data_IF_059731653350
#
_entry.id   IF_059731653350
#
_cell.length_a   1.000
_cell.length_b   1.000
_cell.length_c   1.000
_cell.angle_alpha   90.00
_cell.angle_beta   90.00
_cell.angle_gamma   90.00
#
_symmetry.space_group_name_H-M   'P 1'
#
loop_
_entity.id
_entity.type
_entity.pdbx_description
1 polymer ?
#
# COMPACT_ATOMS: atom_id res chain seq x y z
N UNK A 1 -22.38 1.55 2.40
CA UNK A 1 -21.66 2.92 3.79
C UNK A 1 -19.79 2.66 3.43
N UNK A 2 -19.25 1.94 3.19
CA UNK A 2 -17.56 2.29 3.63
C UNK A 2 -17.44 2.98 2.40
N UNK A 3 -18.20 2.86 0.97
CA UNK A 3 -17.49 3.52 -0.24
C UNK A 3 -18.27 5.05 0.57
N UNK A 4 -19.21 5.01 0.78
CA UNK A 4 -19.55 6.67 0.62
C UNK A 4 -18.45 7.47 1.57
N UNK A 5 -18.30 6.90 2.94
CA UNK A 5 -17.42 7.55 3.75
C UNK A 5 -15.58 7.18 3.62
N UNK A 6 -15.28 6.69 2.51
CA UNK A 6 -13.91 6.04 2.01
C UNK A 6 -13.72 7.90 0.81
N UNK A 7 -14.50 8.71 0.31
CA UNK A 7 -14.72 9.57 -0.40
C UNK A 7 -14.12 10.94 0.17
N UNK A 8 -14.95 11.14 1.21
CA UNK A 8 -14.66 12.53 2.18
C UNK A 8 -13.16 12.22 2.57
N UNK A 9 -13.07 11.05 3.29
CA UNK A 9 -11.82 10.41 4.32
C UNK A 9 -10.34 10.42 3.27
N UNK A 10 -10.36 10.34 1.71
CA UNK A 10 -9.40 10.34 1.35
C UNK A 10 -8.71 11.67 1.22
N UNK A 11 -9.87 12.70 0.85
CA UNK A 11 -9.29 14.00 0.95
C UNK A 11 -8.98 15.14 2.17
N UNK A 12 -9.88 14.50 3.14
CA UNK A 12 -8.87 14.70 4.56
C UNK A 12 -7.73 13.83 4.30
N UNK A 13 -7.41 12.92 4.78
CA UNK A 13 -6.13 11.98 4.47
C UNK A 13 -4.99 12.02 4.00
N UNK A 14 -5.57 12.82 2.98
CA UNK A 14 -4.42 13.28 1.47
C UNK A 14 -3.59 14.37 1.90
N UNK A 15 -4.64 15.61 2.94
CA UNK A 15 -3.76 16.80 3.50
C UNK A 15 -2.68 16.14 4.56
N UNK A 16 -3.20 15.29 5.38
CA UNK A 16 -1.99 14.71 6.61
C UNK A 16 -1.31 13.95 5.54
N UNK A 17 -1.08 13.46 4.59
CA UNK A 17 -0.31 12.74 4.24
C UNK A 17 0.50 13.33 3.33
N UNK A 18 0.33 14.93 3.13
CA UNK A 18 1.13 15.90 2.91
C UNK A 18 1.90 16.78 3.81
N UNK A 19 1.53 16.65 5.21
CA UNK A 19 2.00 17.17 6.50
C UNK A 19 3.22 16.42 7.11
N UNK A 20 3.04 14.86 6.83
CA UNK A 20 3.24 13.89 7.35
C UNK A 20 4.50 13.23 7.11
N UNK A 21 4.32 13.00 5.59
CA UNK A 21 4.98 12.43 4.68
C UNK A 21 4.74 10.95 4.40
N UNK A 22 4.48 10.74 2.71
CA UNK A 22 4.02 9.51 2.66
C UNK A 22 4.41 8.06 3.44
N UNK A 23 5.69 7.73 3.74
CA UNK A 23 5.63 6.35 4.29
C UNK A 23 5.02 7.00 5.68
N UNK A 24 5.44 7.79 6.70
CA UNK A 24 5.01 7.69 8.23
C UNK A 24 3.44 7.44 7.87
N UNK A 25 2.52 8.33 6.97
CA UNK A 25 1.02 7.80 6.49
C UNK A 25 1.03 7.02 6.21
N UNK A 26 1.55 6.52 5.46
CA UNK A 26 1.17 4.54 5.16
C UNK A 26 1.25 3.87 6.85
N UNK A 27 2.56 4.12 7.57
CA UNK A 27 2.86 3.52 8.71
C UNK A 27 1.49 3.15 9.75
N UNK A 28 1.26 4.41 9.59
CA UNK A 28 -0.25 5.23 10.45
C UNK A 28 -1.76 4.30 9.63
N UNK A 29 -1.48 4.67 8.22
CA UNK A 29 -2.87 3.77 8.42
C UNK A 29 -2.86 2.31 8.52
N UNK A 30 -1.42 1.25 8.39
CA UNK A 30 -1.78 0.16 8.71
C UNK A 30 -1.75 -0.27 10.02
N UNK A 31 -1.65 0.61 11.00
CA UNK A 31 -1.53 0.58 12.22
C UNK A 31 -3.08 0.34 12.58
N UNK A 32 -3.80 1.73 11.98
CA UNK A 32 -5.41 1.97 12.20
C UNK A 32 -6.06 0.55 11.24
N UNK A 33 -6.01 -0.03 10.68
CA UNK A 33 -6.51 -1.11 9.66
C UNK A 33 -6.36 -1.83 10.96
N UNK A 34 -4.91 -2.36 11.67
CA UNK A 34 -4.81 -3.39 12.14
C UNK A 34 -5.14 -3.63 13.66
N UNK A 35 -5.41 -2.15 14.66
CA UNK A 35 -6.34 -2.06 15.31
C UNK A 35 -7.93 -2.72 14.83
N UNK A 36 -8.22 -1.23 14.35
CA UNK A 36 -9.36 -1.31 13.79
C UNK A 36 -10.25 -2.86 13.49
N UNK A 37 -9.58 -3.67 13.19
CA UNK A 37 -9.93 -4.82 12.78
C UNK A 37 -9.85 -6.31 13.37
N UNK A 38 -8.49 -5.81 14.15
CA UNK A 38 -8.57 -6.38 15.87
C UNK A 38 -9.29 -6.26 16.75
N UNK A 39 -10.08 -5.20 17.27
CA UNK A 39 -11.09 -4.78 17.41
C UNK A 39 -12.30 -5.30 16.94
N UNK A 40 -12.83 -5.19 16.30
CA UNK A 40 -13.79 -5.70 15.51
C UNK A 40 -14.47 -6.66 16.11
N UNK A 41 -14.11 -7.89 16.23
CA UNK A 41 -14.62 -9.34 16.61
C UNK A 41 -15.40 -9.14 18.15
N UNK A 42 -14.73 -8.30 18.94
CA UNK A 42 -15.33 -8.39 20.38
C UNK A 42 -16.21 -7.64 20.17
N UNK A 43 -16.53 -6.17 19.76
CA UNK A 43 -17.81 -5.26 19.44
C UNK A 43 -18.95 -5.88 18.71
N UNK A 44 -18.71 -6.52 17.72
CA UNK A 44 -19.60 -7.79 16.74
C UNK A 44 -20.23 -9.08 17.35
N UNK A 45 -20.01 -9.06 18.41
CA UNK A 45 -20.62 -10.33 18.93
C UNK A 45 -21.66 -10.44 19.57
N UNK A 46 -22.21 -9.85 18.80
CA UNK A 46 -23.65 -9.71 19.27
C UNK A 46 -25.31 -9.39 18.19
N UNK A 47 -26.44 -9.83 18.61
CA UNK A 47 -27.66 -9.80 17.92
C UNK A 47 -28.24 -8.04 17.79
N UNK A 48 -27.56 -7.58 19.18
CA UNK A 48 -27.94 -6.25 19.57
C UNK A 48 -27.07 -5.19 19.33
N UNK A 49 -26.32 -5.47 19.02
CA UNK A 49 -25.25 -4.19 18.18
C UNK A 49 -25.01 -3.99 16.75
N UNK A 50 -25.72 -3.94 16.18
CA UNK A 50 -26.30 -3.42 15.14
C UNK A 50 -25.88 -2.28 14.57
N UNK A 51 -25.90 -1.11 15.84
CA UNK A 51 -25.44 0.28 15.58
C UNK A 51 -23.70 0.16 15.41
N UNK A 52 -22.95 -1.04 16.25
CA UNK A 52 -21.71 -1.29 16.07
C UNK A 52 -21.08 -1.58 14.67
N UNK A 53 -21.77 -2.43 13.99
CA UNK A 53 -21.54 -2.62 12.80
C UNK A 53 -21.58 -1.60 11.57
N UNK A 54 -22.21 -0.79 11.91
CA UNK A 54 -22.35 0.97 11.25
C UNK A 54 -21.29 1.05 11.51
N UNK A 55 -21.13 1.43 12.94
CA UNK A 55 -19.84 2.40 13.08
C UNK A 55 -18.29 1.79 12.40
N UNK A 56 -18.23 0.30 12.59
CA UNK A 56 -17.04 -0.20 12.01
C UNK A 56 -17.28 -0.18 10.39
N UNK A 57 -18.72 -0.42 10.01
CA UNK A 57 -18.79 0.29 8.01
C UNK A 57 -17.83 1.42 8.11
N UNK A 58 -18.20 2.26 8.59
CA UNK A 58 -17.41 4.06 8.28
C UNK A 58 -16.09 3.65 8.85
N UNK A 59 -15.86 3.03 9.71
CA UNK A 59 -13.90 3.20 10.22
C UNK A 59 -13.20 2.61 9.20
N UNK A 60 -14.01 1.87 8.99
CA UNK A 60 -12.98 0.27 7.55
C UNK A 60 -13.23 1.56 6.47
N UNK A 61 -14.69 1.93 5.78
CA UNK A 61 -14.67 3.06 4.70
C UNK A 61 -13.63 4.21 5.17
N UNK A 62 -13.44 4.48 6.19
CA UNK A 62 -12.12 5.56 6.26
C UNK A 62 -10.66 5.15 5.99
N UNK A 63 -10.26 3.92 6.68
CA UNK A 63 -9.46 3.33 6.68
C UNK A 63 -9.44 3.20 4.92
N UNK A 64 -9.90 2.63 3.99
CA UNK A 64 -9.93 2.62 2.45
C UNK A 64 -9.53 4.00 2.02
N UNK A 65 -10.14 5.04 2.16
CA UNK A 65 -10.14 6.18 1.68
C UNK A 65 -8.59 6.73 2.34
N UNK A 66 -8.05 6.30 3.06
CA UNK A 66 -6.58 6.31 3.31
C UNK A 66 -5.19 5.90 3.05
N UNK A 67 -5.72 4.24 3.15
CA UNK A 67 -4.39 3.42 2.70
C UNK A 67 -4.32 3.62 1.23
N UNK A 68 -5.39 3.56 0.22
CA UNK A 68 -5.14 2.76 -1.07
C UNK A 68 -4.22 4.26 -1.96
N UNK A 69 -4.66 5.55 -1.44
CA UNK A 69 -4.17 6.29 -2.23
C UNK A 69 -2.94 6.85 -1.57
N UNK A 70 -2.63 6.84 -0.25
CA UNK A 70 -1.28 6.37 0.27
C UNK A 70 -0.20 5.57 0.05
N UNK A 71 -0.46 4.50 -0.65
CA UNK A 71 0.29 3.09 -1.08
C UNK A 71 0.65 3.24 -2.54
N UNK A 72 -0.80 4.32 -3.18
CA UNK A 72 -0.17 4.69 -4.46
C UNK A 72 0.70 5.32 -4.82
N UNK A 73 0.55 6.78 -3.72
CA UNK A 73 1.31 7.65 -3.90
C UNK A 73 2.94 7.55 -3.35
N UNK A 74 3.35 6.78 -2.32
CA UNK A 74 4.38 5.60 -2.40
C UNK A 74 5.17 5.14 -2.94
N UNK A 75 4.58 4.28 -3.96
CA UNK A 75 4.60 3.43 -4.80
C UNK A 75 4.90 4.50 -6.27
N UNK A 76 4.60 5.04 -6.67
CA UNK A 76 4.84 6.38 -7.40
C UNK A 76 6.37 7.62 -7.09
N UNK A 77 6.78 7.23 -5.64
CA UNK A 77 8.09 8.22 -5.12
C UNK A 77 9.30 7.18 -5.42
N UNK A 78 8.66 5.98 -6.08
CA UNK A 78 10.08 5.14 -5.79
C UNK A 78 10.08 4.69 -7.23
N UNK A 79 9.09 4.99 -7.90
CA UNK A 79 9.31 4.53 -9.31
C UNK A 79 10.22 5.78 -10.73
N UNK A 80 11.28 5.41 -10.95
CA UNK A 80 12.38 5.74 -11.75
C UNK A 80 11.49 6.13 -12.89
N UNK A 81 11.76 7.48 -13.65
CA UNK A 81 11.02 8.22 -14.51
C UNK A 81 11.72 7.22 -15.79
N UNK A 82 10.58 6.74 -16.71
CA UNK A 82 10.46 6.27 -17.93
C UNK A 82 10.42 4.83 -18.08
N UNK A 83 9.94 3.94 -16.82
CA UNK A 83 9.56 2.80 -16.48
C UNK A 83 8.38 2.27 -15.81
N UNK A 84 7.77 3.62 -15.44
CA UNK A 84 6.23 3.63 -14.91
C UNK A 84 5.23 2.40 -15.37
N UNK A 85 4.91 2.47 -16.41
CA UNK A 85 4.04 1.45 -16.58
C UNK A 85 4.61 0.21 -16.52
N UNK A 86 5.87 -0.54 -16.99
CA UNK A 86 6.05 -1.96 -16.29
C UNK A 86 6.29 -2.13 -14.48
N UNK A 87 6.55 -1.04 -13.97
CA UNK A 87 6.83 -1.22 -12.78
C UNK A 87 5.46 -1.31 -12.04
N UNK A 88 4.33 -0.39 -12.44
CA UNK A 88 3.11 -0.38 -11.82
C UNK A 88 2.32 -1.69 -13.10
N UNK A 89 2.73 -2.40 -13.63
CA UNK A 89 1.74 -3.81 -13.61
C UNK A 89 3.00 -4.78 -12.78
N UNK A 90 3.55 -4.66 -12.55
CA UNK A 90 4.46 -5.75 -11.35
C UNK A 90 3.90 -5.54 -9.91
N UNK A 91 3.62 -3.69 -9.73
CA UNK A 91 2.91 -3.75 -8.43
C UNK A 91 1.07 -4.28 -8.48
N UNK A 92 0.63 -3.91 -9.73
CA UNK A 92 -0.79 -4.57 -9.78
C UNK A 92 -1.19 -6.25 -9.49
N UNK A 93 -0.22 -6.95 -10.67
CA UNK A 93 0.18 -8.17 -10.30
C UNK A 93 0.16 -8.84 -9.03
N UNK A 94 1.99 -7.93 -8.13
CA UNK A 94 2.00 -8.39 -7.08
C UNK A 94 0.85 -8.74 -5.75
N UNK A 95 0.09 -7.53 -6.25
CA UNK A 95 -1.40 -6.91 -5.32
C UNK A 95 -2.60 -8.16 -5.54
N UNK A 96 -2.44 -8.67 -6.85
CA UNK A 96 -3.77 -9.62 -7.34
C UNK A 96 -3.09 -11.19 -6.72
N UNK A 97 -1.93 -11.53 -7.07
CA UNK A 97 -1.61 -12.66 -6.69
C UNK A 97 -2.03 -13.24 -5.16
N UNK A 98 -2.04 -12.26 -4.16
CA UNK A 98 -1.95 -12.90 -2.66
C UNK A 98 -3.63 -11.94 -2.61
N UNK A 99 -4.69 -11.40 -2.90
CA UNK A 99 -5.66 -11.20 -2.78
C UNK A 99 -6.67 -12.34 -2.21
N UNK A 100 -6.20 -13.45 -3.11
CA UNK A 100 -7.42 -14.48 -2.56
C UNK A 100 -6.65 -15.52 -0.62
N UNK A 101 -5.71 -14.96 -0.69
CA UNK A 101 -5.00 -15.43 0.81
C UNK A 101 -5.74 -15.47 1.90
N UNK A 102 -6.18 -14.17 2.16
CA UNK A 102 -6.83 -13.84 3.83
C UNK A 102 -8.48 -14.41 3.05
N UNK A 103 -9.11 -14.39 2.09
CA UNK A 103 -10.48 -14.75 2.18
C UNK A 103 -10.15 -16.47 2.43
N UNK A 104 -9.22 -17.04 1.52
CA UNK A 104 -8.91 -18.39 1.41
C UNK A 104 -8.46 -19.08 3.09
N UNK A 105 -7.70 -18.78 4.10
CA UNK A 105 -7.98 -18.80 5.17
C UNK A 105 -8.96 -18.34 6.04
N UNK A 106 -9.71 -17.18 6.06
CA UNK A 106 -11.08 -17.39 6.54
C UNK A 106 -11.84 -17.94 6.27
N UNK A 107 -11.56 -18.80 4.65
CA UNK A 107 -12.58 -20.12 4.36
C UNK A 107 -12.38 -21.53 5.22
N UNK A 108 -11.18 -21.76 5.36
CA UNK A 108 -10.82 -22.82 6.19
C UNK A 108 -10.81 -23.10 7.53
N UNK A 109 -10.65 -21.70 8.07
CA UNK A 109 -11.17 -21.49 9.64
C UNK A 109 -12.42 -21.89 9.64
N UNK A 110 -13.32 -21.30 9.04
CA UNK A 110 -14.92 -21.45 8.66
C UNK A 110 -15.03 -23.15 8.73
N UNK A 111 -14.65 -23.81 7.69
CA UNK A 111 -15.13 -25.25 7.55
C UNK A 111 -14.52 -25.93 8.83
N UNK A 112 -13.49 -25.61 9.30
CA UNK A 112 -12.98 -26.32 10.32
C UNK A 112 -13.29 -25.97 12.35
N UNK A 113 -15.09 -25.21 11.94
CA UNK A 113 -15.69 -24.73 12.60
C UNK A 113 -15.31 -23.64 13.61
N UNK A 114 -14.35 -23.25 13.75
CA UNK A 114 -13.40 -22.12 14.33
C UNK A 114 -14.53 -20.90 14.51
N UNK A 115 -14.77 -20.34 15.59
CA UNK A 115 -15.15 -19.32 15.82
C UNK A 115 -15.33 -18.00 14.46
N UNK A 116 -15.93 -17.61 14.13
CA UNK A 116 -15.79 -16.12 12.77
C UNK A 116 -15.09 -15.06 13.55
N UNK A 117 -14.74 -14.90 14.69
CA UNK A 117 -13.77 -14.21 15.50
C UNK A 117 -12.28 -14.30 15.25
N UNK A 118 -12.15 -15.41 15.22
CA UNK A 118 -10.76 -16.02 14.64
C UNK A 118 -10.17 -15.58 13.96
N UNK A 119 -11.18 -16.12 12.42
CA UNK A 119 -11.09 -15.50 11.36
C UNK A 119 -11.08 -13.86 10.88
N UNK A 120 -11.48 -13.21 11.48
CA UNK A 120 -11.39 -12.20 11.48
C UNK A 120 -9.87 -11.37 12.25
N UNK A 121 -9.71 -11.76 13.22
CA UNK A 121 -8.54 -12.19 13.86
C UNK A 121 -7.34 -12.45 13.56
N UNK A 122 -7.34 -13.16 12.18
CA UNK A 122 -6.11 -13.82 11.65
C UNK A 122 -6.01 -12.40 10.45
N UNK A 123 -6.89 -12.03 9.57
CA UNK A 123 -7.03 -10.51 9.01
C UNK A 123 -5.89 -10.13 9.52
N UNK A 124 -6.16 -9.50 11.28
CA UNK A 124 -5.21 -8.17 11.73
C UNK A 124 -4.10 -8.73 11.51
N UNK A 125 -3.61 -10.34 11.60
CA UNK A 125 -2.24 -10.99 11.62
C UNK A 125 -1.68 -10.12 10.61
N UNK A 126 -2.10 -9.96 8.74
CA UNK A 126 -1.37 -9.68 7.62
C UNK A 126 -1.33 -7.89 8.03
N UNK A 127 -1.90 -7.43 8.25
CA UNK A 127 -1.48 -5.66 8.53
C UNK A 127 -0.73 -6.05 9.37
N UNK A 128 0.13 -6.77 10.47
CA UNK A 128 0.92 -6.54 11.56
C UNK A 128 2.21 -6.78 10.91
N UNK A 129 2.09 -7.92 9.66
CA UNK A 129 3.45 -8.52 8.95
C UNK A 129 3.50 -6.85 8.21
N UNK A 130 2.82 -6.65 7.49
CA UNK A 130 2.50 -5.34 6.52
C UNK A 130 3.39 -4.22 7.09
N UNK A 131 2.80 -4.13 8.41
CA UNK A 131 3.58 -3.08 9.29
C UNK A 131 5.23 -3.66 9.09
N UNK A 132 5.30 -4.50 9.76
CA UNK A 132 6.78 -5.46 10.14
C UNK A 132 7.73 -5.39 9.03
N UNK A 133 7.37 -5.57 7.80
CA UNK A 133 8.04 -5.34 6.29
C UNK A 133 8.74 -3.86 5.91
N UNK A 134 6.91 -3.59 6.33
CA UNK A 134 7.00 -1.54 5.82
C UNK A 134 8.17 -0.98 7.01
N UNK A 135 8.39 -1.44 8.47
CA UNK A 135 9.61 -0.91 8.95
C UNK A 135 10.80 -1.17 8.65
N UNK A 136 11.25 -2.59 8.83
CA UNK A 136 12.00 -3.12 8.15
C UNK A 136 12.86 -2.43 6.58
N UNK A 137 12.09 -1.96 5.78
CA UNK A 137 12.63 -1.66 4.54
C UNK A 137 13.50 -0.18 5.13
N UNK A 138 13.25 0.51 6.09
CA UNK A 138 13.98 1.22 6.66
C UNK A 138 13.97 2.77 6.77
N UNK A 139 14.06 3.79 6.34
CA UNK A 139 14.12 5.02 5.66
C UNK A 139 13.51 5.14 4.54
N UNK A 140 12.42 5.15 4.37
CA UNK A 140 12.17 5.87 2.47
C UNK A 140 12.88 6.48 1.58
N UNK A 141 12.98 7.28 2.61
CA UNK A 141 14.13 8.81 1.98
C UNK A 141 15.10 7.76 1.06
N UNK A 142 15.65 7.18 1.92
CA UNK A 142 17.26 6.68 1.42
C UNK A 142 16.90 5.62 -0.06
N UNK A 143 15.61 5.40 0.32
CA UNK A 143 15.69 4.15 -0.79
C UNK A 143 15.12 5.28 -1.65
N UNK A 144 14.56 6.41 -2.09
CA UNK A 144 14.40 7.18 -3.05
C UNK A 144 15.54 7.79 -3.54
N UNK A 145 16.24 8.41 -2.76
CA UNK A 145 17.62 8.91 -3.29
C UNK A 145 18.66 8.02 -3.91
N UNK A 146 18.22 6.77 -3.28
CA UNK A 146 19.57 6.09 -4.39
C UNK A 146 18.28 5.38 -5.59
N UNK A 147 17.33 5.34 -6.16
CA UNK A 147 16.35 4.88 -7.00
C UNK A 147 16.85 6.42 -7.50
N UNK A 148 16.87 7.63 -7.48
CA UNK A 148 17.29 9.02 -8.29
C UNK A 148 18.72 9.00 -8.62
N UNK A 149 19.49 8.34 -7.78
CA UNK A 149 21.01 8.60 -8.27
C UNK A 149 21.22 7.14 -9.43
N UNK A 150 20.52 6.23 -9.30
CA UNK A 150 20.41 5.09 -9.88
C UNK A 150 20.03 5.58 -11.94
N UNK A 151 19.33 6.22 -11.77
CA UNK A 151 18.02 6.97 -12.60
C UNK A 151 19.20 8.04 -13.48
N UNK A 152 20.04 9.17 -12.45
CA UNK A 152 21.06 9.94 -12.64
C UNK A 152 22.27 9.26 -13.78
N UNK A 153 22.53 8.62 -13.29
CA UNK A 153 24.20 7.40 -13.83
C UNK A 153 23.24 6.91 -15.24
N UNK A 154 22.06 6.17 -15.29
CA UNK A 154 21.71 5.89 -16.45
C UNK A 154 21.27 6.52 -17.96
N UNK A 155 21.47 7.95 -17.38
CA UNK A 155 21.01 9.49 -18.29
C UNK A 155 21.87 9.34 -18.73
N UNK A 156 23.02 9.42 -17.80
CA UNK A 156 24.60 9.78 -18.23
C UNK A 156 25.28 8.83 -18.74
N UNK A 157 25.09 7.51 -18.23
CA UNK A 157 25.90 6.71 -19.40
C UNK A 157 25.00 6.24 -21.03
N UNK A 158 24.14 6.65 -21.20
CA UNK A 158 23.11 6.65 -22.38
C UNK A 158 23.68 8.20 -23.00
N UNK A 159 23.77 9.07 -22.45
CA UNK A 159 23.98 10.08 -23.32
C UNK A 159 25.58 9.87 -23.69
N UNK A 160 26.81 9.73 -23.29
CA UNK A 160 27.90 9.21 -23.49
C UNK A 160 28.19 8.25 -24.49
N UNK A 161 27.21 7.16 -24.57
CA UNK A 161 27.37 6.01 -25.38
C UNK A 161 26.53 6.37 -26.91
N UNK A 162 25.42 7.41 -26.76
CA UNK A 162 24.91 8.33 -27.80
C UNK A 162 25.57 9.08 -28.37
N UNK A 163 26.31 9.87 -27.62
CA UNK A 163 27.13 10.71 -28.25
C UNK A 163 28.55 10.46 -29.21
N UNK A 164 28.98 9.40 -28.75
CA UNK A 164 30.03 8.25 -29.54
C UNK A 164 29.66 7.96 -31.12
N UNK A 165 28.13 7.33 -30.76
CA UNK A 165 27.59 6.92 -32.65
C UNK A 165 27.81 8.18 -33.15
N UNK A 166 26.85 9.04 -32.75
CA UNK A 166 27.30 10.76 -33.48
C UNK A 166 28.12 11.22 -34.04
N UNK A 167 29.35 11.07 -33.50
CA UNK A 167 30.84 11.36 -33.62
C UNK A 167 31.03 10.57 -34.57
N UNK A 168 31.30 9.09 -34.34
CA UNK A 168 31.77 8.22 -35.79
C UNK A 168 31.05 8.42 -36.79
N UNK A 169 29.84 8.92 -37.02
CA UNK A 169 28.70 8.61 -38.29
C UNK A 169 29.45 10.37 -38.99
N UNK A 170 30.22 11.51 -38.14
CA UNK A 170 30.36 12.39 -38.74
C UNK A 170 32.15 12.52 -39.41
N UNK A 171 32.57 11.35 -38.89
CA UNK A 171 34.16 10.84 -39.06
C UNK A 171 34.37 10.16 -40.35
N UNK A 172 32.89 9.34 -40.67
CA UNK A 172 32.53 8.59 -42.23
C UNK A 172 31.90 9.20 -43.66
N UNK A 173 31.80 10.71 -43.21
CA UNK A 173 31.71 11.82 -44.22
C UNK A 173 32.45 12.60 -44.32
#
# INVERSE_FOLDING_TARGET
>A
MCLVTAVPASLLFARLTRSIGAHKSYMLSLVWWGVVTLVAPFFMSGPEHKANTYLFGVLWGMGFGWIYPTQRALYCLIIPGGQESELMGIYIFAGQILVWLPPGIFTLLNEADVSMKWGLASDACFFFVALAVTYVMGDFEIAQMKAKETLGKRVMGAQADGGDEEAVNLSNV
#
